data_IF_931700919039
#
_entry.id   IF_931700919039
#
_cell.length_a   1.000
_cell.length_b   1.000
_cell.length_c   1.000
_cell.angle_alpha   90.00
_cell.angle_beta   90.00
_cell.angle_gamma   90.00
#
_symmetry.space_group_name_H-M   'P 1'
#
loop_
_entity.id
_entity.type
_entity.pdbx_description
1 polymer ?
#
# COMPACT_ATOMS: atom_id res chain seq x y z
N UNK A 1 24.75 -17.40 4.81
CA UNK A 1 23.75 -18.29 4.42
C UNK A 1 22.65 -18.27 6.17
N UNK A 2 21.83 -18.03 5.76
CA UNK A 2 20.39 -18.21 6.46
C UNK A 2 20.44 -19.72 7.04
N UNK A 3 20.39 -19.87 7.96
CA UNK A 3 20.00 -21.15 8.49
C UNK A 3 18.87 -20.95 9.22
N UNK A 4 18.31 -22.86 9.37
CA UNK A 4 17.14 -23.09 10.44
C UNK A 4 18.16 -23.38 11.67
N UNK A 5 16.43 -23.35 12.95
CA UNK A 5 17.65 -23.46 14.46
C UNK A 5 18.18 -24.74 14.45
N UNK A 6 17.50 -25.92 13.55
CA UNK A 6 18.36 -26.81 13.34
C UNK A 6 19.53 -27.33 12.63
N UNK A 7 19.96 -26.04 12.23
CA UNK A 7 20.98 -25.77 10.82
C UNK A 7 20.89 -26.20 9.58
N UNK A 8 20.07 -26.66 9.16
CA UNK A 8 19.45 -26.51 7.83
C UNK A 8 19.41 -25.02 6.66
N UNK A 9 19.97 -25.55 5.68
CA UNK A 9 20.29 -24.37 4.82
C UNK A 9 18.78 -23.77 4.76
N UNK A 10 18.45 -22.45 4.49
CA UNK A 10 17.00 -22.07 4.34
C UNK A 10 17.48 -21.28 2.80
N UNK A 11 18.64 -21.06 2.65
CA UNK A 11 18.50 -20.09 1.75
C UNK A 11 19.16 -18.82 1.93
N UNK A 12 20.32 -17.82 0.80
CA UNK A 12 20.62 -16.50 0.79
C UNK A 12 19.44 -15.73 1.45
N UNK A 13 19.42 -14.82 2.93
CA UNK A 13 18.71 -13.78 3.14
C UNK A 13 17.48 -14.09 4.01
N UNK A 14 17.33 -15.78 4.18
CA UNK A 14 16.26 -16.20 4.88
C UNK A 14 16.79 -16.83 6.53
N UNK A 15 16.11 -16.82 7.44
CA UNK A 15 16.84 -16.92 8.84
C UNK A 15 15.52 -17.82 9.44
N UNK A 16 15.33 -18.65 10.38
CA UNK A 16 14.42 -18.79 10.91
C UNK A 16 15.08 -18.44 12.59
N UNK A 17 13.65 -17.90 13.05
CA UNK A 17 13.45 -17.15 14.49
C UNK A 17 13.32 -17.93 15.38
N UNK A 18 13.13 -17.64 16.85
CA UNK A 18 13.40 -18.69 17.73
C UNK A 18 12.06 -18.64 18.05
N UNK A 19 10.80 -18.15 17.78
CA UNK A 19 9.19 -18.18 17.27
C UNK A 19 8.88 -18.85 16.65
N UNK A 20 9.58 -19.43 15.84
CA UNK A 20 9.64 -21.00 14.97
C UNK A 20 9.36 -20.48 13.20
N UNK A 21 8.83 -18.82 13.04
CA UNK A 21 8.79 -18.56 11.76
C UNK A 21 10.08 -18.24 10.94
N UNK A 22 9.72 -18.17 9.93
CA UNK A 22 11.25 -17.71 8.85
C UNK A 22 11.30 -16.23 8.19
N UNK A 23 12.01 -15.43 8.58
CA UNK A 23 12.21 -14.34 8.34
C UNK A 23 13.08 -13.96 7.17
N UNK A 24 12.75 -13.38 5.88
CA UNK A 24 13.52 -12.94 5.05
C UNK A 24 13.80 -11.18 4.55
N UNK A 25 14.58 -11.61 4.37
CA UNK A 25 15.48 -10.04 4.56
C UNK A 25 15.64 -9.38 2.97
N UNK A 26 15.67 -9.01 2.55
CA UNK A 26 15.64 -7.78 1.30
C UNK A 26 16.46 -6.53 1.66
N UNK A 27 17.81 -6.03 0.78
CA UNK A 27 17.78 -4.61 0.36
C UNK A 27 18.26 -4.44 -0.73
N UNK A 28 17.11 -3.17 -1.08
CA UNK A 28 16.93 -2.70 -2.50
C UNK A 28 17.91 -2.12 -3.06
N UNK A 29 17.68 -1.46 -4.52
CA UNK A 29 19.05 -0.79 -5.05
C UNK A 29 18.88 0.34 -4.14
N UNK A 30 17.81 1.06 -3.45
CA UNK A 30 18.40 2.36 -2.79
C UNK A 30 19.19 2.09 -1.86
N UNK A 31 19.36 0.90 -1.17
CA UNK A 31 20.19 0.70 0.56
C UNK A 31 19.17 0.38 1.21
N UNK A 32 17.79 0.43 0.96
CA UNK A 32 16.61 0.29 2.23
C UNK A 32 16.54 -1.17 2.52
N UNK A 33 16.65 -1.96 3.71
CA UNK A 33 16.25 -2.69 3.91
C UNK A 33 14.63 -2.96 4.17
N UNK A 34 14.06 -4.39 3.54
CA UNK A 34 12.83 -5.08 4.23
C UNK A 34 13.12 -6.27 4.70
N UNK A 35 12.20 -6.34 5.54
CA UNK A 35 12.38 -7.71 6.37
C UNK A 35 10.74 -8.11 6.74
N UNK A 36 10.36 -9.39 6.67
CA UNK A 36 9.36 -9.75 6.57
C UNK A 36 9.23 -11.32 6.71
N UNK A 37 8.01 -11.97 7.74
CA UNK A 37 8.37 -12.74 8.09
C UNK A 37 6.88 -13.81 7.77
N UNK A 38 7.00 -15.28 7.44
CA UNK A 38 6.26 -16.31 6.99
C UNK A 38 6.54 -17.56 8.21
N UNK A 39 5.19 -18.35 7.70
CA UNK A 39 5.37 -19.72 8.28
C UNK A 39 5.90 -21.07 7.90
N UNK A 40 6.50 -20.01 6.59
CA UNK A 40 7.17 -21.70 5.65
C UNK A 40 8.10 -20.76 4.89
N UNK A 41 9.39 -22.07 4.30
CA UNK A 41 10.48 -21.59 4.11
C UNK A 41 10.19 -21.21 2.13
N UNK A 42 8.96 -21.88 1.73
CA UNK A 42 8.82 -21.65 0.35
C UNK A 42 8.08 -20.37 0.13
N UNK A 43 7.06 -19.68 1.36
CA UNK A 43 6.53 -18.64 0.99
C UNK A 43 7.82 -17.77 1.04
N UNK A 44 9.06 -17.54 2.04
CA UNK A 44 9.87 -16.59 2.30
C UNK A 44 10.66 -16.39 1.21
N UNK A 45 10.98 -17.76 0.21
CA UNK A 45 11.51 -17.58 -0.93
C UNK A 45 10.62 -17.07 -2.01
N UNK A 46 9.65 -17.51 -1.91
CA UNK A 46 8.74 -16.74 -3.56
C UNK A 46 8.88 -14.97 -3.19
N UNK A 47 8.46 -15.10 -1.81
CA UNK A 47 8.46 -13.42 -1.39
C UNK A 47 10.03 -12.96 -1.65
N UNK A 48 10.79 -13.35 -1.44
CA UNK A 48 12.42 -12.77 -1.64
C UNK A 48 12.77 -12.90 -3.24
N UNK A 49 11.60 -14.11 -4.22
CA UNK A 49 12.31 -14.16 -5.61
C UNK A 49 11.56 -12.87 -6.30
N UNK A 50 10.49 -12.13 -5.68
CA UNK A 50 9.30 -11.52 -6.07
C UNK A 50 9.67 -10.10 -6.27
N UNK A 51 10.39 -9.99 -4.74
CA UNK A 51 10.91 -8.61 -4.50
C UNK A 51 11.99 -8.17 -5.35
N UNK A 52 13.56 -9.39 -5.45
CA UNK A 52 14.57 -9.11 -6.41
C UNK A 52 14.45 -9.03 -7.82
N UNK A 53 12.79 -9.56 -8.27
CA UNK A 53 12.59 -9.36 -9.51
C UNK A 53 12.10 -8.19 -10.05
N UNK A 54 10.97 -7.62 -8.78
CA UNK A 54 11.03 -6.56 -8.75
C UNK A 54 12.41 -5.16 -8.85
N UNK A 55 13.11 -5.26 -8.07
CA UNK A 55 13.99 -4.18 -7.95
C UNK A 55 15.03 -4.40 -9.23
N UNK A 56 15.22 -5.88 -9.48
CA UNK A 56 15.83 -5.56 -10.96
C UNK A 56 15.14 -4.95 -12.12
N UNK A 57 14.01 -4.99 -12.38
CA UNK A 57 12.73 -4.59 -13.18
C UNK A 57 12.64 -2.86 -13.19
N UNK A 58 13.22 -2.53 -12.25
CA UNK A 58 12.43 -1.23 -11.84
C UNK A 58 11.14 -0.78 -11.10
N UNK A 59 10.82 -2.05 -11.07
CA UNK A 59 9.38 -1.94 -10.72
C UNK A 59 9.44 -1.85 -9.10
N UNK A 60 8.17 -0.95 -8.52
CA UNK A 60 7.97 -0.76 -7.35
C UNK A 60 8.10 -2.18 -6.62
N UNK A 61 8.64 -2.59 -5.51
CA UNK A 61 8.57 -3.72 -4.78
C UNK A 61 7.26 -3.19 -3.77
N UNK A 62 6.00 -4.22 -4.13
CA UNK A 62 4.92 -3.71 -3.36
C UNK A 62 4.83 -5.26 -2.62
N UNK A 63 5.12 -4.72 -1.16
CA UNK A 63 4.19 -6.34 -0.61
C UNK A 63 2.94 -6.70 -0.64
N UNK A 64 2.66 -8.22 -1.30
CA UNK A 64 1.05 -8.04 -0.64
C UNK A 64 0.41 -8.02 -0.11
N UNK A 65 0.79 -7.22 1.28
CA UNK A 65 -0.23 -6.80 2.48
C UNK A 65 0.45 -5.06 2.75
N UNK A 66 0.54 -4.30 1.29
CA UNK A 66 0.28 -2.96 0.91
C UNK A 66 -1.22 -2.43 1.92
N UNK A 67 -1.24 -1.49 2.61
CA UNK A 67 -2.64 -1.07 2.97
C UNK A 67 -2.27 0.59 2.41
N UNK A 68 -3.70 1.12 2.63
CA UNK A 68 -3.89 2.38 1.83
C UNK A 68 -2.89 3.36 2.44
N UNK A 69 -2.80 3.23 3.58
CA UNK A 69 -1.78 4.17 4.28
C UNK A 69 -0.45 3.87 3.87
N UNK A 70 0.34 2.92 4.08
CA UNK A 70 1.49 2.64 3.42
C UNK A 70 1.75 3.38 1.79
N UNK A 71 0.18 3.36 1.10
CA UNK A 71 0.34 3.60 -0.44
C UNK A 71 0.32 5.15 -0.32
N UNK A 72 -0.65 5.79 0.32
CA UNK A 72 -0.78 7.40 1.00
C UNK A 72 -0.05 8.20 0.87
N UNK A 73 0.89 7.20 2.01
CA UNK A 73 2.75 8.03 2.40
C UNK A 73 4.06 7.83 1.18
N UNK A 74 3.64 6.85 0.30
CA UNK A 74 4.62 6.65 -0.81
C UNK A 74 3.81 7.67 -1.71
N UNK A 75 2.71 7.62 -1.80
CA UNK A 75 2.41 8.48 -3.22
C UNK A 75 2.20 10.11 -2.73
N UNK A 76 2.00 10.37 -1.24
CA UNK A 76 2.17 11.63 -0.81
C UNK A 76 3.90 12.19 -1.25
N UNK A 77 4.62 11.28 -1.03
CA UNK A 77 5.74 11.65 -0.87
C UNK A 77 6.83 11.55 -2.07
N UNK A 78 6.64 10.76 -3.19
CA UNK A 78 7.01 10.16 -4.56
C UNK A 78 6.42 10.62 -5.54
N UNK A 79 4.95 11.05 -5.68
CA UNK A 79 4.34 10.83 -7.00
C UNK A 79 3.48 12.35 -7.25
N UNK A 80 3.01 12.44 -5.63
CA UNK A 80 2.61 13.76 -5.77
C UNK A 80 3.83 15.11 -4.99
N UNK A 81 4.67 14.69 -4.88
CA UNK A 81 6.22 15.63 -3.90
C UNK A 81 6.11 16.97 -4.80
N UNK A 82 6.13 16.82 -6.00
CA UNK A 82 6.15 18.17 -6.89
C UNK A 82 5.38 18.92 -6.97
N UNK A 83 4.12 18.56 -6.51
CA UNK A 83 2.81 19.11 -6.87
C UNK A 83 2.84 20.50 -5.67
N UNK A 84 2.24 22.04 -6.04
CA UNK A 84 2.39 23.10 -4.73
C UNK A 84 1.84 22.67 -3.42
N UNK A 85 2.50 23.27 -2.79
CA UNK A 85 2.79 23.15 -1.02
C UNK A 85 1.26 23.14 -0.80
N UNK A 86 0.00 24.09 -1.10
CA UNK A 86 -1.26 24.29 -1.01
C UNK A 86 -1.71 22.55 -1.53
N UNK A 87 -1.36 22.51 -2.30
CA UNK A 87 -2.32 21.25 -2.87
C UNK A 87 -1.68 19.61 -2.45
N UNK A 88 -0.10 19.24 -1.85
CA UNK A 88 0.44 18.48 -1.28
C UNK A 88 -0.74 18.85 0.54
N UNK A 89 -0.56 19.90 1.31
CA UNK A 89 -1.56 19.62 1.99
C UNK A 89 -3.06 19.21 2.28
N UNK A 90 -4.03 19.93 1.38
CA UNK A 90 -5.32 19.47 1.16
C UNK A 90 -5.49 18.25 0.53
N UNK A 91 -4.63 17.26 0.28
CA UNK A 91 -4.55 16.18 -0.22
C UNK A 91 -3.92 15.37 1.26
N UNK A 92 -3.12 15.39 1.92
CA UNK A 92 -3.19 14.78 3.50
C UNK A 92 -4.33 15.68 3.93
N UNK A 93 -4.19 16.65 4.55
CA UNK A 93 -5.68 16.59 5.35
C UNK A 93 -7.06 15.97 4.70
N UNK A 94 -7.13 15.98 3.88
CA UNK A 94 -8.61 14.88 3.11
C UNK A 94 -8.68 13.75 3.35
N UNK A 95 -6.82 13.00 3.32
CA UNK A 95 -7.00 11.77 3.15
C UNK A 95 -6.96 11.34 5.01
N UNK A 96 -6.16 12.38 5.85
CA UNK A 96 -6.03 11.85 7.52
C UNK A 96 -7.44 12.16 7.92
N UNK A 97 -8.42 13.06 7.56
CA UNK A 97 -9.58 13.11 8.54
C UNK A 97 -10.64 12.56 7.26
N UNK A 98 -10.26 12.19 6.36
CA UNK A 98 -11.98 11.84 5.56
C UNK A 98 -11.77 10.07 4.86
N UNK A 99 -10.52 10.00 4.30
CA UNK A 99 -10.15 8.35 4.08
C UNK A 99 -9.80 7.54 4.81
N UNK A 100 -8.60 8.21 5.65
CA UNK A 100 -7.93 7.21 6.76
C UNK A 100 -8.26 6.48 7.62
N UNK A 101 -9.37 6.99 8.36
CA UNK A 101 -10.63 6.56 9.51
C UNK A 101 -11.33 5.31 8.91
N UNK A 102 -11.89 5.11 7.95
CA UNK A 102 -12.59 4.39 7.33
C UNK A 102 -11.76 3.19 6.64
N UNK A 103 -10.82 3.54 5.69
CA UNK A 103 -10.71 2.30 4.70
C UNK A 103 -8.37 2.35 5.03
N UNK A 104 -8.14 3.28 5.43
CA UNK A 104 -6.22 3.27 5.79
C UNK A 104 -5.67 1.96 6.21
N UNK A 105 -6.48 1.40 6.51
CA UNK A 105 -5.88 -0.11 7.39
C UNK A 105 -6.23 -0.96 6.42
N UNK A 106 -6.99 -1.22 5.54
CA UNK A 106 -7.73 -1.62 4.51
C UNK A 106 -6.31 -2.38 3.40
N UNK A 107 -6.25 -3.49 3.05
CA UNK A 107 -4.83 -3.72 1.81
C UNK A 107 -5.37 -3.53 0.81
N UNK A 108 -4.62 -2.80 0.27
CA UNK A 108 -4.45 -1.92 -1.23
C UNK A 108 -5.66 -2.24 -2.37
N UNK A 109 -5.26 -3.92 -2.14
CA UNK A 109 -5.90 -4.90 -2.98
C UNK A 109 -7.40 -5.01 -2.68
N UNK A 110 -7.70 -5.25 -1.63
CA UNK A 110 -8.65 -5.47 -0.79
C UNK A 110 -9.91 -4.28 -1.21
N UNK A 111 -9.46 -3.06 -1.36
CA UNK A 111 -10.45 -2.16 -1.40
C UNK A 111 -11.71 -2.49 -3.20
N UNK A 112 -12.83 -2.31 -2.36
CA UNK A 112 -13.47 -2.11 -3.22
C UNK A 112 -14.90 -1.00 -3.44
N UNK A 113 -15.47 -1.31 -4.51
CA UNK A 113 -16.14 0.45 -4.96
C UNK A 113 -17.29 0.57 -3.30
N UNK A 114 -17.87 -0.37 -2.41
CA UNK A 114 -18.25 -0.21 -1.58
C UNK A 114 -17.50 0.54 -0.57
N UNK A 115 -16.40 0.41 0.16
CA UNK A 115 -15.40 1.08 0.92
C UNK A 115 -15.13 2.42 0.27
N UNK A 116 -15.38 2.49 -0.91
CA UNK A 116 -15.12 4.39 -1.25
C UNK A 116 -16.59 4.71 -1.35
N UNK A 117 -17.53 4.31 -0.95
CA UNK A 117 -18.95 4.56 -0.53
C UNK A 117 -18.96 4.65 0.73
N UNK A 118 -18.47 4.19 1.10
CA UNK A 118 -18.48 4.09 2.94
C UNK A 118 -18.10 5.34 3.21
N UNK A 119 -16.20 5.52 2.56
CA UNK A 119 -16.12 7.03 3.19
C UNK A 119 -16.83 8.09 3.11
N UNK A 120 -17.59 8.13 1.63
CA UNK A 120 -18.46 9.63 1.72
C UNK A 120 -19.70 9.77 2.43
N UNK A 121 -20.35 8.29 2.81
CA UNK A 121 -21.49 8.05 3.53
C UNK A 121 -20.76 8.27 5.30
N UNK A 122 -20.10 8.59 5.59
CA UNK A 122 -19.41 8.44 7.20
C UNK A 122 -19.01 10.42 6.83
N UNK A 123 -19.32 11.16 6.04
CA UNK A 123 -19.25 12.41 5.85
C UNK A 123 -20.26 13.26 5.78
N UNK A 124 -21.34 12.86 5.46
CA UNK A 124 -22.78 13.52 5.04
C UNK A 124 -23.90 13.77 5.75
N UNK A 125 -22.89 13.79 6.91
CA UNK A 125 -23.73 14.16 8.75
C UNK A 125 -23.07 15.54 8.72
N UNK A 126 -21.44 15.39 8.71
CA UNK A 126 -20.72 16.68 9.14
C UNK A 126 -20.22 17.41 8.03
N UNK A 127 -20.15 16.99 6.82
CA UNK A 127 -19.38 17.92 5.74
C UNK A 127 -20.56 18.57 4.50
N UNK A 128 -20.17 19.37 4.37
CA UNK A 128 -20.79 20.46 2.97
C UNK A 128 -20.50 19.44 2.00
N UNK A 129 -21.40 19.65 0.86
CA UNK A 129 -21.03 18.60 -0.37
C UNK A 129 -20.02 19.14 -1.49
N UNK A 130 -19.44 20.31 -1.41
CA UNK A 130 -18.59 20.71 -1.67
C UNK A 130 -16.85 19.84 -1.14
N UNK A 131 -16.79 19.53 -0.14
CA UNK A 131 -15.75 18.99 0.65
C UNK A 131 -15.95 17.25 0.27
N UNK A 132 -16.86 17.03 0.34
CA UNK A 132 -17.54 15.38 -0.11
C UNK A 132 -17.00 15.06 -1.44
N UNK A 133 -17.04 15.52 -2.61
CA UNK A 133 -16.93 16.06 -3.66
C UNK A 133 -15.27 16.04 -3.64
N UNK A 134 -14.43 17.01 -3.15
CA UNK A 134 -12.77 17.23 -3.44
C UNK A 134 -12.60 15.89 -2.46
N UNK A 135 -13.14 15.12 -1.39
CA UNK A 135 -12.40 13.59 -1.14
C UNK A 135 -13.17 12.87 -2.12
N UNK A 136 -13.87 12.54 -2.73
CA UNK A 136 -14.24 12.00 -3.65
C UNK A 136 -12.97 12.45 -4.83
N UNK A 137 -12.66 13.00 -5.33
CA UNK A 137 -11.59 13.56 -6.08
C UNK A 137 -10.11 12.81 -6.14
N UNK A 138 -10.06 13.03 -4.64
CA UNK A 138 -8.96 12.93 -3.86
C UNK A 138 -8.59 11.43 -3.94
N UNK A 139 -9.64 10.28 -3.37
CA UNK A 139 -9.49 9.33 -3.79
C UNK A 139 -9.53 8.74 -4.97
N UNK A 140 -9.85 9.07 -5.99
CA UNK A 140 -9.84 9.29 -7.22
C UNK A 140 -8.75 9.14 -7.62
N UNK A 141 -8.18 10.77 -7.58
CA UNK A 141 -6.26 10.34 -8.17
C UNK A 141 -5.38 9.30 -7.36
N UNK A 142 -5.56 8.84 -5.74
CA UNK A 142 -4.64 8.45 -5.27
C UNK A 142 -5.05 6.47 -5.75
N UNK A 143 -6.19 5.94 -5.95
CA UNK A 143 -6.62 5.06 -6.63
C UNK A 143 -6.05 4.75 -7.98
N UNK A 144 -6.40 5.94 -9.00
CA UNK A 144 -6.05 5.97 -10.31
C UNK A 144 -4.15 6.12 -10.40
N UNK A 145 -3.71 6.53 -9.32
CA UNK A 145 -1.99 5.83 -9.43
C UNK A 145 -1.81 4.99 -9.15
N UNK A 146 -2.23 3.85 -8.08
CA UNK A 146 -2.30 3.35 -7.92
C UNK A 146 -2.86 1.76 -9.16
N UNK A 147 -3.48 2.24 -9.95
CA UNK A 147 -3.74 1.69 -10.88
C UNK A 147 -2.61 1.47 -11.98
N UNK A 148 -2.27 2.64 -12.38
CA UNK A 148 -0.80 3.61 -13.26
C UNK A 148 0.21 2.66 -13.20
N UNK A 149 0.62 2.39 -11.39
CA UNK A 149 1.45 1.31 -10.83
C UNK A 149 1.40 0.11 -10.76
N UNK A 150 0.16 -0.89 -11.49
CA UNK A 150 0.20 -1.74 -11.09
C UNK A 150 -0.26 -2.99 -9.72
N UNK A 151 -0.63 -1.56 -8.63
CA UNK A 151 -0.56 -2.31 -7.76
C UNK A 151 -1.90 -2.83 -7.45
N UNK A 152 -3.00 -2.49 -8.24
CA UNK A 152 -4.87 -3.06 -8.25
C UNK A 152 -4.98 -2.86 -9.83
N UNK A 153 -5.67 -4.09 -10.00
CA UNK A 153 -5.87 -4.57 -11.43
C UNK A 153 -7.08 -3.51 -12.01
N UNK A 154 -8.13 -3.26 -10.92
CA UNK A 154 -9.69 -2.01 -11.25
C UNK A 154 -9.35 -1.12 -10.24
N UNK A 155 -9.84 0.06 -11.00
CA UNK A 155 -9.80 1.41 -10.30
C UNK A 155 -11.01 1.29 -9.04
N UNK A 156 -10.93 1.29 -7.39
CA UNK A 156 -12.14 0.96 -6.25
C UNK A 156 -12.61 1.96 -6.70
N UNK A 157 -13.19 3.07 -7.58
CA UNK A 157 -14.28 4.17 -7.52
C UNK A 157 -15.03 3.64 -8.57
N UNK A 158 -14.28 2.74 -9.76
CA UNK A 158 -15.13 2.42 -11.07
C UNK A 158 -17.01 1.94 -10.09
N UNK A 159 -17.78 2.63 -10.89
CA UNK A 159 -19.43 2.31 -10.28
C UNK A 159 -19.75 3.21 -8.73
N UNK A 160 -18.61 3.91 -8.18
CA UNK A 160 -19.04 4.89 -7.11
C UNK A 160 -19.56 6.41 -7.54
N UNK A 161 -20.92 5.91 -8.11
CA UNK A 161 -21.35 7.99 -8.53
C UNK A 161 -21.42 8.45 -7.42
N UNK A 162 -20.88 10.00 -7.91
CA UNK A 162 -20.66 10.92 -6.59
C UNK A 162 -22.00 11.93 -7.46
N UNK A 163 -23.21 11.45 -6.96
CA UNK A 163 -24.41 12.67 -7.40
C UNK A 163 -24.97 13.52 -5.96
N UNK A 164 -24.24 14.35 -6.27
CA UNK A 164 -25.58 15.42 -5.22
C UNK A 164 -25.82 16.98 -6.43
#
# INVERSE_FOLDING_TARGET
>A
MGKTLKGKNCGKGICQRKDGLYSARFVDRRGKRHTKCFATIPEARNWLADAKYADQHGTIFIPADMTVDTWFEYWSEHIVGDLAPNTRRNYRERYVHNIQPVIGKLQLTAVKPIHCKMVLNAMEADYAGSTIRQTYITMGTLFRSAVMNDLVAKHPKDGVGYTK
#
